data_IF_594281681907
#
_entry.id   IF_594281681907
#
_cell.length_a   1.000
_cell.length_b   1.000
_cell.length_c   1.000
_cell.angle_alpha   90.00
_cell.angle_beta   90.00
_cell.angle_gamma   90.00
#
_symmetry.space_group_name_H-M   'P 1'
#
loop_
_entity.id
_entity.type
_entity.pdbx_description
1 polymer ?
#
# COMPACT_ATOMS: atom_id res chain seq x y z
N UNK A 1 -5.14 0.54 31.49
CA UNK A 1 -4.67 -1.08 32.09
C UNK A 1 -4.44 -0.53 33.27
N UNK A 2 -5.31 -1.74 34.03
CA UNK A 2 -5.22 -2.33 35.39
C UNK A 2 -4.99 -3.80 35.17
N UNK A 3 -3.15 -3.69 35.68
CA UNK A 3 -2.97 -4.96 36.01
C UNK A 3 -1.86 -5.65 34.86
N UNK A 4 -1.71 -5.22 33.72
CA UNK A 4 -0.62 -5.94 32.76
C UNK A 4 -1.80 -7.09 32.03
N UNK A 5 -3.10 -6.20 32.19
CA UNK A 5 -3.62 -8.11 31.44
C UNK A 5 -4.47 -7.04 30.41
N UNK A 6 -4.21 -7.99 29.02
CA UNK A 6 -5.17 -6.80 28.06
C UNK A 6 -6.47 -7.48 27.87
N UNK A 7 -7.50 -7.14 28.03
CA UNK A 7 -8.77 -7.19 27.77
C UNK A 7 -9.77 -6.90 26.44
N UNK A 8 -10.48 -7.26 25.99
CA UNK A 8 -10.87 -7.38 24.72
C UNK A 8 -11.89 -6.53 25.08
N UNK A 9 -12.13 -5.59 24.37
CA UNK A 9 -13.86 -4.94 24.35
C UNK A 9 -15.31 -6.06 23.82
N UNK A 10 -15.85 -6.13 23.95
CA UNK A 10 -17.22 -6.58 23.30
C UNK A 10 -16.88 -5.81 21.75
N UNK A 11 -17.75 -6.83 20.85
CA UNK A 11 -17.46 -5.96 19.49
C UNK A 11 -18.86 -5.25 19.97
N UNK A 12 -19.06 -4.18 18.63
CA UNK A 12 -19.87 -2.74 18.53
C UNK A 12 -21.23 -3.93 18.51
N UNK A 13 -22.36 -3.53 18.82
CA UNK A 13 -23.64 -3.89 18.62
C UNK A 13 -24.56 -3.34 16.96
N UNK A 14 -23.91 -2.33 16.96
CA UNK A 14 -23.81 -1.52 15.17
C UNK A 14 -23.41 -2.09 14.53
N UNK A 15 -22.19 -3.10 14.51
CA UNK A 15 -21.81 -4.02 13.27
C UNK A 15 -22.87 -5.12 12.87
N UNK A 16 -23.81 -5.11 13.31
CA UNK A 16 -24.86 -6.14 12.92
C UNK A 16 -26.00 -5.62 12.16
N UNK A 17 -26.29 -3.63 12.38
CA UNK A 17 -27.10 -3.09 12.15
C UNK A 17 -26.86 -2.65 10.90
N UNK A 18 -25.37 -2.81 10.41
CA UNK A 18 -25.05 -2.12 8.97
C UNK A 18 -25.09 -2.83 8.25
N UNK A 19 -25.45 -2.45 6.70
CA UNK A 19 -25.50 -3.40 5.24
C UNK A 19 -24.13 -4.09 5.18
N UNK A 20 -24.98 -5.35 4.67
CA UNK A 20 -23.44 -6.49 4.48
C UNK A 20 -22.32 -5.81 3.65
N UNK A 21 -23.05 -5.29 2.58
CA UNK A 21 -22.02 -4.46 1.88
C UNK A 21 -21.33 -3.35 1.73
N UNK A 22 -21.28 -2.83 2.91
CA UNK A 22 -20.36 -2.18 3.54
C UNK A 22 -19.84 -2.76 4.11
N UNK A 23 -19.06 -4.00 4.70
CA UNK A 23 -18.49 -5.26 5.66
C UNK A 23 -17.72 -5.30 4.56
N UNK A 24 -16.43 -4.95 5.08
CA UNK A 24 -14.90 -6.09 4.50
C UNK A 24 -14.31 -6.67 5.32
N UNK A 25 -14.34 -8.14 5.63
CA UNK A 25 -13.75 -8.62 6.11
C UNK A 25 -12.03 -9.02 6.15
N UNK A 26 -11.49 -8.33 6.89
CA UNK A 26 -10.02 -8.43 6.76
C UNK A 26 -9.43 -9.68 6.73
N UNK A 27 -9.78 -10.52 8.03
CA UNK A 27 -8.97 -12.12 7.99
C UNK A 27 -10.06 -12.96 7.17
N UNK A 28 -9.25 -13.36 6.17
CA UNK A 28 -10.08 -14.66 5.71
C UNK A 28 -10.64 -15.50 6.14
N UNK A 29 -11.90 -16.03 6.38
CA UNK A 29 -12.39 -16.87 7.02
C UNK A 29 -11.82 -18.45 6.60
N UNK A 30 -11.02 -18.94 6.71
CA UNK A 30 -10.01 -20.05 6.33
C UNK A 30 -10.91 -21.28 6.66
N UNK A 31 -11.30 -21.92 5.62
CA UNK A 31 -12.33 -22.93 5.50
C UNK A 31 -10.67 -24.44 5.83
N UNK A 32 -9.66 -23.73 5.50
CA UNK A 32 -8.17 -24.42 5.39
C UNK A 32 -6.91 -24.21 6.17
N UNK A 33 -7.09 -23.79 6.77
CA UNK A 33 -6.38 -23.43 7.95
C UNK A 33 -5.72 -24.46 8.92
N UNK A 34 -5.32 -25.42 7.84
CA UNK A 34 -4.32 -26.66 8.43
C UNK A 34 -3.33 -25.62 9.61
N UNK A 35 -3.81 -25.78 10.90
CA UNK A 35 -2.93 -25.27 12.20
C UNK A 35 -3.18 -26.53 13.09
N UNK A 36 -2.07 -27.76 13.05
CA UNK A 36 -2.50 -28.12 14.05
C UNK A 36 -2.00 -29.93 13.71
N UNK A 37 -1.34 -30.49 13.28
CA UNK A 37 -1.30 -32.05 13.33
C UNK A 37 0.48 -32.08 12.70
N UNK A 38 0.82 -32.35 13.83
CA UNK A 38 2.52 -33.30 13.53
C UNK A 38 1.59 -34.69 13.39
N UNK A 39 2.57 -35.06 12.39
CA UNK A 39 2.62 -36.55 11.88
C UNK A 39 3.73 -36.78 10.96
N UNK A 40 4.72 -36.96 12.04
CA UNK A 40 5.87 -38.10 11.56
C UNK A 40 5.61 -39.42 11.03
N UNK A 41 6.43 -39.15 9.69
CA UNK A 41 6.71 -40.56 9.29
C UNK A 41 7.91 -40.03 8.19
N UNK A 42 8.85 -40.39 8.70
CA UNK A 42 10.45 -41.12 8.36
C UNK A 42 10.47 -41.78 6.88
N UNK A 43 10.78 -41.74 6.13
CA UNK A 43 11.95 -41.80 5.33
C UNK A 43 12.11 -43.10 4.70
N UNK A 44 12.48 -43.20 3.44
CA UNK A 44 13.43 -44.10 3.10
C UNK A 44 14.09 -43.67 1.73
N UNK A 45 15.61 -43.25 1.88
CA UNK A 45 16.45 -43.04 1.33
C UNK A 45 17.24 -44.23 0.73
N UNK A 46 17.69 -44.48 -0.48
CA UNK A 46 18.84 -45.62 -0.87
C UNK A 46 19.39 -44.75 -1.85
N UNK A 47 21.14 -44.81 -1.96
CA UNK A 47 22.14 -45.66 -0.80
C UNK A 47 23.31 -45.59 -1.31
N UNK A 48 24.12 -44.78 -0.21
CA UNK A 48 25.66 -44.52 0.02
C UNK A 48 26.47 -44.46 -1.25
N UNK A 49 27.59 -43.43 -1.08
CA UNK A 49 28.56 -43.51 -0.24
C UNK A 49 29.39 -41.92 0.25
N UNK A 50 29.54 -41.98 0.99
CA UNK A 50 30.13 -40.94 1.53
C UNK A 50 31.84 -41.10 0.94
N UNK A 51 32.50 -40.42 1.15
CA UNK A 51 34.08 -39.95 1.95
C UNK A 51 34.49 -38.33 1.26
N UNK A 52 34.04 -37.23 2.02
CA UNK A 52 34.55 -35.99 1.96
C UNK A 52 35.21 -35.74 1.06
N UNK A 53 34.99 -34.83 -0.16
CA UNK A 53 35.55 -34.00 -1.25
C UNK A 53 34.33 -32.51 -1.06
N UNK A 54 34.50 -31.98 -0.40
CA UNK A 54 35.79 -30.65 -0.65
C UNK A 54 35.88 -30.07 -2.13
N UNK A 55 35.39 -29.15 -2.60
CA UNK A 55 35.83 -28.17 -3.08
C UNK A 55 37.36 -27.80 -3.45
N UNK A 56 37.49 -28.40 -4.62
CA UNK A 56 39.27 -27.99 -5.02
C UNK A 56 38.24 -28.95 -6.46
N UNK A 57 37.98 -28.20 -7.52
CA UNK A 57 37.20 -28.18 -8.49
C UNK A 57 36.56 -28.05 -9.05
N UNK A 58 36.03 -26.94 -10.43
CA UNK A 58 35.55 -26.32 -11.03
C UNK A 58 34.07 -26.61 -10.99
N UNK A 59 33.04 -25.79 -11.74
CA UNK A 59 33.15 -24.88 -12.54
C UNK A 59 32.22 -23.84 -12.58
N UNK A 60 33.34 -22.71 -13.39
CA UNK A 60 33.02 -21.17 -12.83
C UNK A 60 31.69 -20.57 -14.03
N UNK A 61 30.73 -21.43 -14.48
CA UNK A 61 29.80 -21.74 -15.22
C UNK A 61 28.52 -20.96 -14.82
N UNK A 62 28.10 -21.92 -13.58
CA UNK A 62 26.74 -21.30 -13.20
C UNK A 62 26.54 -20.27 -11.57
N UNK A 63 27.40 -19.25 -11.76
CA UNK A 63 26.67 -17.91 -10.91
C UNK A 63 25.96 -17.31 -11.78
N UNK A 64 25.11 -17.00 -11.26
CA UNK A 64 24.03 -15.78 -11.94
C UNK A 64 24.61 -14.63 -11.77
N UNK A 65 24.84 -14.05 -13.19
CA UNK A 65 25.12 -12.97 -13.25
C UNK A 65 23.92 -11.99 -13.04
N UNK A 66 24.09 -10.89 -12.05
CA UNK A 66 23.05 -10.07 -12.01
C UNK A 66 23.50 -9.00 -13.34
N UNK A 67 22.32 -8.93 -14.40
CA UNK A 67 22.36 -7.93 -15.30
C UNK A 67 21.54 -6.51 -15.04
N UNK A 68 22.36 -5.13 -14.19
CA UNK A 68 22.42 -4.46 -14.18
C UNK A 68 21.82 -3.19 -15.30
N UNK A 69 21.12 -3.69 -15.57
CA UNK A 69 20.27 -3.00 -17.00
C UNK A 69 19.35 -2.60 -16.77
N UNK A 70 19.58 -0.46 -16.69
CA UNK A 70 18.13 -0.20 -16.55
C UNK A 70 17.59 0.13 -17.60
N UNK A 71 16.37 -0.01 -17.38
CA UNK A 71 14.81 0.43 -18.01
C UNK A 71 14.06 0.66 -17.56
N UNK A 72 13.89 1.58 -16.68
CA UNK A 72 12.73 2.86 -15.63
C UNK A 72 12.04 3.27 -16.99
N UNK A 73 11.61 2.79 -17.89
CA UNK A 73 10.64 3.45 -19.06
C UNK A 73 9.43 2.64 -19.77
N UNK A 74 8.88 3.55 -19.20
CA UNK A 74 7.10 3.14 -19.55
C UNK A 74 5.96 2.26 -19.53
N UNK A 75 5.98 1.86 -18.15
CA UNK A 75 4.59 1.03 -17.66
C UNK A 75 4.13 1.67 -17.03
N UNK A 76 4.61 2.62 -16.46
CA UNK A 76 3.27 3.29 -15.00
C UNK A 76 2.51 4.23 -15.52
N UNK A 77 1.89 4.79 -16.94
CA UNK A 77 1.06 5.98 -17.25
C UNK A 77 -0.62 5.17 -17.29
N UNK A 78 -0.57 3.60 -17.20
CA UNK A 78 -2.27 3.19 -17.54
C UNK A 78 -2.79 2.91 -15.94
N UNK A 79 -1.74 2.31 -15.36
CA UNK A 79 -2.32 2.55 -13.42
C UNK A 79 -2.37 3.39 -13.09
N UNK A 80 -1.85 4.18 -13.01
CA UNK A 80 -2.00 5.48 -12.64
C UNK A 80 -3.14 6.49 -12.85
N UNK A 81 -3.25 6.29 -14.09
CA UNK A 81 -4.92 7.61 -14.73
C UNK A 81 -5.67 6.44 -14.06
N UNK A 82 -5.76 5.04 -14.09
CA UNK A 82 -7.15 4.42 -13.51
C UNK A 82 -7.07 4.83 -11.99
N UNK A 83 -5.87 4.98 -11.50
CA UNK A 83 -6.02 5.55 -9.58
C UNK A 83 -6.42 6.76 -9.53
N UNK A 84 -5.95 7.33 -10.53
CA UNK A 84 -6.65 8.84 -10.20
C UNK A 84 -7.87 8.93 -10.46
N UNK A 85 -8.73 8.21 -11.32
CA UNK A 85 -10.04 8.34 -12.13
C UNK A 85 -10.90 7.44 -10.47
N UNK A 86 -10.28 7.14 -10.24
CA UNK A 86 -11.43 5.91 -8.71
C UNK A 86 -11.51 6.91 -7.46
N UNK A 87 -10.19 8.29 -7.35
CA UNK A 87 -10.15 9.23 -6.07
C UNK A 87 -11.03 9.66 -6.31
N UNK A 88 -11.74 9.94 -7.54
CA UNK A 88 -13.08 11.46 -7.36
C UNK A 88 -12.90 12.43 -7.51
N UNK A 89 -11.32 12.89 -7.69
CA UNK A 89 -11.07 14.51 -7.83
C UNK A 89 -9.77 14.32 -8.94
N UNK A 90 -9.52 15.35 -9.89
CA UNK A 90 -8.82 15.58 -10.73
C UNK A 90 -7.13 16.18 -10.43
N UNK A 91 -7.13 16.44 -9.08
CA UNK A 91 -6.02 16.96 -8.45
C UNK A 91 -4.55 15.79 -8.12
N UNK A 92 -3.47 16.48 -8.41
CA UNK A 92 -2.26 15.94 -8.21
C UNK A 92 -1.11 16.43 -7.40
N UNK A 93 -0.81 15.89 -6.52
CA UNK A 93 0.54 16.12 -5.47
C UNK A 93 1.25 16.53 -6.64
N UNK A 94 2.00 18.14 -6.14
CA UNK A 94 3.19 18.55 -6.94
C UNK A 94 2.10 19.19 -7.66
N UNK A 95 1.20 19.38 -7.98
CA UNK A 95 0.35 20.31 -9.31
C UNK A 95 0.19 22.25 -8.38
N UNK A 96 0.65 23.26 -8.91
CA UNK A 96 0.14 24.24 -8.60
C UNK A 96 -1.22 24.76 -8.37
N UNK A 97 -1.81 25.60 -7.89
CA UNK A 97 -3.22 25.28 -7.72
C UNK A 97 -3.24 27.08 -7.08
N UNK A 98 -4.79 27.65 -7.46
CA UNK A 98 -5.16 29.11 -6.28
C UNK A 98 -6.14 28.93 -6.29
N UNK A 99 -6.61 29.77 -5.09
CA UNK A 99 -7.23 29.70 -4.44
C UNK A 99 -7.69 31.10 -3.56
N UNK A 100 -8.92 31.83 -3.96
CA UNK A 100 -9.54 33.39 -4.17
C UNK A 100 -8.92 33.79 -2.83
N UNK A 101 -9.20 32.78 -1.56
CA UNK A 101 -8.17 33.51 -0.26
C UNK A 101 -7.16 33.58 0.10
N UNK A 102 -5.97 32.41 -0.74
CA UNK A 102 -4.90 32.10 -0.17
C UNK A 102 -3.64 32.23 -1.12
N UNK A 103 -4.03 32.53 -2.29
CA UNK A 103 -3.51 33.18 -3.28
C UNK A 103 -3.01 31.65 -4.25
N UNK A 104 -2.10 31.76 -4.57
CA UNK A 104 -0.99 30.97 -5.21
C UNK A 104 -0.57 29.58 -4.06
N UNK A 105 -0.46 28.26 -4.43
CA UNK A 105 0.27 27.35 -3.47
C UNK A 105 0.51 26.41 -4.51
N UNK A 106 1.37 25.10 -3.91
CA UNK A 106 1.79 23.91 -4.64
C UNK A 106 0.72 22.49 -3.60
N UNK A 107 0.31 21.74 -3.95
CA UNK A 107 -0.58 20.36 -3.59
C UNK A 107 0.45 19.63 -3.14
N UNK A 108 0.92 19.38 -1.88
CA UNK A 108 2.17 18.78 -1.08
C UNK A 108 1.72 16.99 -0.97
N UNK A 109 0.14 17.31 -0.40
CA UNK A 109 -0.64 15.82 0.10
C UNK A 109 -1.77 16.21 -0.52
N UNK A 110 -2.32 14.78 -0.46
CA UNK A 110 -3.93 14.36 -0.77
C UNK A 110 -4.33 13.60 0.06
N UNK A 111 -5.13 13.34 0.51
CA UNK A 111 -5.90 12.65 1.83
C UNK A 111 -7.61 12.25 1.74
N UNK A 112 -7.63 10.93 1.48
CA UNK A 112 -9.81 10.35 1.39
C UNK A 112 -9.65 10.36 -0.12
N UNK A 113 -11.31 10.07 -0.26
CA UNK A 113 -11.38 10.24 -1.65
C UNK A 113 -12.79 10.54 -1.62
N UNK A 114 -13.58 10.81 -2.95
CA UNK A 114 -14.38 11.70 -3.25
C UNK A 114 -14.95 13.02 -2.84
N UNK A 115 -15.90 12.77 -1.95
CA UNK A 115 -16.37 14.21 -1.68
C UNK A 115 -15.71 14.62 -0.23
N UNK A 116 -15.14 13.65 0.58
CA UNK A 116 -14.17 14.03 1.72
C UNK A 116 -13.11 13.77 1.29
N UNK A 117 -12.38 14.22 0.08
CA UNK A 117 -10.61 13.73 -0.13
C UNK A 117 -10.79 15.97 0.68
N UNK A 118 -9.05 15.55 1.03
CA UNK A 118 -8.62 16.72 1.38
C UNK A 118 -7.55 17.15 0.50
N UNK A 119 -7.00 18.44 0.42
CA UNK A 119 -5.17 18.39 -0.23
C UNK A 119 -5.04 19.35 0.74
N UNK A 120 -3.60 19.10 1.26
CA UNK A 120 -2.77 19.90 1.46
C UNK A 120 -2.12 20.75 0.87
N UNK A 121 -2.35 21.99 0.79
CA UNK A 121 -1.44 23.00 -0.35
C UNK A 121 -0.49 23.69 0.89
N UNK A 122 0.51 24.49 0.02
CA UNK A 122 1.23 25.25 0.62
C UNK A 122 1.44 26.22 -0.45
N UNK A 123 0.54 27.25 0.32
CA UNK A 123 -0.03 28.85 -0.05
C UNK A 123 1.60 29.69 -0.03
N UNK A 124 2.29 30.65 -0.91
CA UNK A 124 3.29 31.60 -0.71
C UNK A 124 3.23 32.06 0.59
N UNK A 125 1.81 32.83 0.71
CA UNK A 125 1.37 33.69 1.60
C UNK A 125 0.99 33.51 2.95
N UNK A 126 0.69 32.13 2.61
CA UNK A 126 -0.33 31.61 4.02
C UNK A 126 0.33 30.46 4.84
N UNK A 127 1.59 29.74 4.15
CA UNK A 127 1.63 28.26 3.85
C UNK A 127 1.18 27.40 4.22
N UNK A 128 1.23 26.13 4.70
CA UNK A 128 0.22 24.91 4.49
C UNK A 128 -0.99 24.97 5.14
N UNK A 129 -2.06 24.69 4.89
CA UNK A 129 -3.53 24.49 4.87
C UNK A 129 -3.66 23.70 4.13
N UNK A 130 -4.89 22.63 4.92
CA UNK A 130 -5.61 21.79 4.92
C UNK A 130 -6.99 22.19 3.79
N UNK A 131 -7.34 21.61 2.87
CA UNK A 131 -8.99 22.34 2.33
C UNK A 131 -9.19 21.08 1.29
N UNK A 132 -10.70 20.67 1.83
CA UNK A 132 -11.29 19.75 1.29
C UNK A 132 -12.14 20.46 -0.46
N UNK A 133 -11.46 19.48 -1.11
CA UNK A 133 -11.77 19.34 -2.56
C UNK A 133 -13.02 20.03 -3.21
N UNK A 134 -13.80 19.23 -2.27
CA UNK A 134 -15.43 19.30 -2.81
C UNK A 134 -15.87 21.16 -2.61
N UNK A 135 -15.30 21.38 -1.81
CA UNK A 135 -16.10 22.68 -1.14
C UNK A 135 -14.13 24.23 -1.60
N UNK A 136 -13.44 23.24 -1.39
CA UNK A 136 -12.45 24.73 -1.98
C UNK A 136 -12.26 25.44 -3.23
N UNK A 137 -13.06 24.94 -4.58
CA UNK A 137 -12.71 25.58 -5.32
C UNK A 137 -11.43 26.32 -6.43
N UNK A 138 -10.56 25.33 -6.05
CA UNK A 138 -9.31 25.06 -6.28
C UNK A 138 -9.12 25.42 -7.83
N UNK A 139 -8.31 26.42 -8.60
CA UNK A 139 -8.05 26.28 -10.09
C UNK A 139 -7.27 25.69 -9.99
N UNK A 140 -6.51 25.09 -10.91
CA UNK A 140 -5.48 24.38 -11.34
C UNK A 140 -4.73 25.86 -12.27
N UNK A 141 -3.36 26.21 -11.77
CA UNK A 141 -2.84 27.10 -12.57
C UNK A 141 -1.87 26.01 -13.33
N UNK A 142 -1.84 26.64 -15.06
CA UNK A 142 -1.72 25.99 -16.18
C UNK A 142 0.31 26.30 -15.61
N UNK A 143 1.43 25.87 -15.66
CA UNK A 143 2.18 26.61 -16.03
C UNK A 143 2.85 26.32 -17.02
#
# INVERSE_FOLDING_TARGET
MLHGQVRYNMPSRFLEELPSESLKWLTPKAKDARWGGASWQKGRSANTNSVDELWWGGNESDVPVRNDGASNAIVTSSLQLEQNKRRGHSFQVGQEVFHTKFGEGRVTALEGEGVDAKAQVNFKRHGAKWLQLSIAKLVVVET
#
